data_IF_966182041018
#
_entry.id   IF_966182041018
#
_cell.length_a   1.000
_cell.length_b   1.000
_cell.length_c   1.000
_cell.angle_alpha   90.00
_cell.angle_beta   90.00
_cell.angle_gamma   90.00
#
_symmetry.space_group_name_H-M   'P 1'
#
loop_
_entity.id
_entity.type
_entity.pdbx_description
1 polymer ?
#
# COMPACT_ATOMS: atom_id res chain seq x y z
N UNK A 1 17.40 -5.29 -4.13
CA UNK A 1 16.77 -6.50 -3.81
C UNK A 1 15.28 -6.23 -3.40
N UNK A 2 14.49 -5.31 -3.06
CA UNK A 2 13.02 -5.47 -3.11
C UNK A 2 12.82 -5.18 -4.48
N UNK A 3 13.24 -5.12 -4.98
CA UNK A 3 12.56 -4.98 -6.53
C UNK A 3 12.73 -6.27 -7.32
N UNK A 4 13.53 -6.95 -6.96
CA UNK A 4 13.82 -8.43 -7.35
C UNK A 4 12.83 -9.04 -6.87
N UNK A 5 12.49 -9.11 -5.35
CA UNK A 5 11.34 -9.85 -4.17
C UNK A 5 10.10 -9.70 -5.15
N UNK A 6 9.84 -8.15 -5.38
CA UNK A 6 8.49 -7.96 -5.46
C UNK A 6 8.73 -8.25 -7.40
N UNK A 7 9.23 -8.08 -8.15
CA UNK A 7 9.02 -9.14 -9.95
C UNK A 7 8.89 -10.60 -9.58
N UNK A 8 9.56 -11.10 -8.58
CA UNK A 8 9.25 -12.37 -8.39
C UNK A 8 8.01 -12.86 -7.48
N UNK A 9 6.87 -11.98 -6.78
CA UNK A 9 5.84 -12.57 -5.96
C UNK A 9 4.41 -12.26 -6.93
N UNK A 10 4.99 -10.61 -7.22
CA UNK A 10 4.38 -9.66 -8.05
C UNK A 10 3.32 -11.01 -9.59
N UNK A 11 4.41 -11.34 -10.19
CA UNK A 11 3.85 -11.52 -11.82
C UNK A 11 3.29 -12.92 -11.40
N UNK A 12 3.99 -14.03 -11.00
CA UNK A 12 2.79 -14.94 -10.61
C UNK A 12 1.67 -14.93 -10.11
N UNK A 13 1.02 -14.17 -8.78
CA UNK A 13 0.26 -14.46 -8.59
C UNK A 13 -0.44 -12.79 -8.81
N UNK A 14 -0.32 -12.28 -9.67
CA UNK A 14 -0.80 -11.29 -11.01
C UNK A 14 -1.84 -12.43 -11.92
N UNK A 15 -0.47 -13.17 -12.39
CA UNK A 15 -1.29 -14.33 -13.39
C UNK A 15 -2.47 -15.21 -12.68
N UNK A 16 -2.31 -15.44 -11.57
CA UNK A 16 -3.35 -16.89 -10.78
C UNK A 16 -4.49 -15.78 -10.34
N UNK A 17 -4.75 -14.59 -10.74
CA UNK A 17 -6.27 -14.09 -10.20
C UNK A 17 -6.05 -12.96 -8.43
N UNK A 18 -5.46 -13.43 -8.06
CA UNK A 18 -5.00 -13.52 -6.09
C UNK A 18 -4.81 -12.26 -5.94
N UNK A 19 -5.00 -10.95 -7.07
CA UNK A 19 -4.12 -9.65 -6.57
C UNK A 19 -4.83 -9.05 -4.86
N UNK A 20 -6.44 -9.42 -4.80
CA UNK A 20 -7.10 -9.45 -3.47
C UNK A 20 -6.63 -9.97 -2.54
N UNK A 21 -6.01 -11.16 -2.25
CA UNK A 21 -5.25 -11.53 -0.90
C UNK A 21 -4.03 -10.93 -0.55
N UNK A 22 -3.50 -10.63 -1.94
CA UNK A 22 -1.97 -10.32 -2.21
C UNK A 22 -2.11 -8.42 -1.37
N UNK A 23 -2.77 -8.09 -2.17
CA UNK A 23 -2.89 -6.38 -1.81
C UNK A 23 -2.77 -6.73 -0.17
N UNK A 24 -4.67 -7.48 0.22
CA UNK A 24 -4.51 -7.48 1.85
C UNK A 24 -3.61 -7.99 2.53
N UNK A 25 -2.53 -9.12 2.04
CA UNK A 25 -1.65 -9.05 2.98
C UNK A 25 -0.39 -8.54 3.38
N UNK A 26 -0.08 -7.51 1.83
CA UNK A 26 0.83 -6.39 1.54
C UNK A 26 0.42 -5.58 2.84
N UNK A 27 -1.14 -4.77 2.85
CA UNK A 27 -1.33 -3.70 3.72
C UNK A 27 -1.06 -4.42 5.17
N UNK A 28 -1.57 -5.56 5.24
CA UNK A 28 -1.46 -6.24 7.14
C UNK A 28 0.18 -6.22 7.18
N UNK A 29 1.26 -6.48 6.36
CA UNK A 29 2.57 -7.19 6.15
C UNK A 29 3.19 -5.69 6.80
N UNK A 30 2.71 -4.13 5.92
CA UNK A 30 3.67 -2.30 6.53
C UNK A 30 2.62 -2.31 7.47
N UNK A 31 1.05 -2.84 8.03
CA UNK A 31 0.67 -2.70 9.26
C UNK A 31 1.52 -3.21 10.98
N UNK A 32 1.91 -4.42 10.83
CA UNK A 32 2.34 -5.40 11.41
C UNK A 32 4.09 -4.42 11.77
N UNK A 33 4.33 -4.37 10.76
CA UNK A 33 5.98 -3.62 11.02
C UNK A 33 5.61 -2.21 11.44
N UNK A 34 4.69 -1.27 11.35
CA UNK A 34 4.96 -0.12 11.45
C UNK A 34 3.94 -0.31 12.78
N UNK A 35 3.71 -0.97 13.60
CA UNK A 35 3.45 -1.49 15.19
C UNK A 35 4.56 -1.92 15.78
N UNK A 36 5.27 -2.67 15.00
CA UNK A 36 6.58 -3.15 15.54
C UNK A 36 7.71 -2.06 15.91
N UNK A 37 7.95 -1.06 14.34
CA UNK A 37 8.61 -0.02 15.15
C UNK A 37 7.60 0.57 16.19
N UNK A 38 6.71 0.88 16.29
CA UNK A 38 5.58 1.66 17.60
C UNK A 38 6.18 1.36 18.70
N UNK A 39 6.18 -0.14 18.95
CA UNK A 39 6.50 -0.89 20.04
C UNK A 39 8.10 -0.50 20.73
N UNK A 40 8.79 -0.57 19.30
CA UNK A 40 10.31 -0.71 19.59
C UNK A 40 10.51 0.76 20.59
N UNK A 41 10.06 1.88 19.51
CA UNK A 41 10.27 3.30 19.95
C UNK A 41 9.57 3.51 21.49
N UNK A 42 8.74 2.68 21.64
CA UNK A 42 8.36 2.20 23.26
C UNK A 42 8.98 2.07 24.37
N UNK A 43 9.77 0.81 23.69
CA UNK A 43 9.91 -0.10 24.49
C UNK A 43 12.09 0.61 24.75
N UNK A 44 12.10 1.35 24.36
CA UNK A 44 13.38 2.17 24.28
C UNK A 44 14.92 1.07 23.96
N UNK A 45 14.68 0.14 23.74
CA UNK A 45 16.13 -0.58 22.99
C UNK A 45 15.79 -0.53 21.00
N UNK A 46 16.20 0.47 20.27
CA UNK A 46 16.11 0.09 18.92
C UNK A 46 17.51 -1.00 19.10
N UNK A 47 17.32 -1.88 18.72
CA UNK A 47 18.37 -2.99 17.90
C UNK A 47 18.56 -2.36 16.68
N UNK A 48 19.91 -2.24 15.81
CA UNK A 48 20.12 -1.58 14.71
C UNK A 48 19.62 -2.62 13.64
N UNK A 49 20.42 -3.84 13.82
CA UNK A 49 19.58 -5.31 12.78
C UNK A 49 18.34 -5.50 12.94
N UNK A 50 17.58 -5.19 13.90
CA UNK A 50 15.91 -5.91 13.81
C UNK A 50 15.27 -4.07 13.06
N UNK A 51 15.54 -3.23 13.38
CA UNK A 51 15.43 -2.29 12.64
C UNK A 51 15.78 -2.40 10.79
N UNK A 52 16.82 -2.56 10.70
CA UNK A 52 17.42 -2.85 8.90
C UNK A 52 16.33 -4.05 9.02
N UNK A 53 16.07 -5.15 9.48
CA UNK A 53 15.25 -6.25 9.11
C UNK A 53 13.51 -5.80 8.57
N UNK A 54 13.15 -4.91 9.52
CA UNK A 54 11.32 -4.27 9.40
C UNK A 54 11.97 -3.33 8.60
N UNK A 55 12.60 -2.49 8.05
CA UNK A 55 12.57 -1.55 6.74
C UNK A 55 12.87 -2.13 5.36
N UNK A 56 14.09 -3.48 5.31
CA UNK A 56 13.47 -4.14 4.18
C UNK A 56 12.42 -4.54 4.06
N UNK A 57 11.93 -5.63 5.31
CA UNK A 57 10.46 -5.81 4.64
C UNK A 57 9.24 -4.79 4.89
N UNK A 58 9.23 -4.11 5.15
CA UNK A 58 8.47 -3.03 4.94
C UNK A 58 8.53 -2.92 3.88
N UNK A 59 9.63 -2.18 2.85
CA UNK A 59 9.91 -1.98 1.68
C UNK A 59 9.36 -2.83 0.68
N UNK A 60 9.64 -4.02 0.86
CA UNK A 60 9.05 -5.54 -0.08
C UNK A 60 7.56 -5.17 -0.14
N UNK A 61 6.38 -4.59 0.87
CA UNK A 61 5.55 -4.62 0.95
C UNK A 61 4.78 -3.57 0.43
N UNK A 62 5.69 -2.24 0.55
CA UNK A 62 5.18 -0.75 0.24
C UNK A 62 4.96 -0.90 -1.00
N UNK A 63 6.43 -1.38 -2.09
CA UNK A 63 7.07 -1.28 -3.50
C UNK A 63 5.60 -2.62 -4.49
N UNK A 64 5.11 -3.53 -3.48
CA UNK A 64 4.10 -4.20 -3.93
C UNK A 64 2.91 -3.18 -4.35
N UNK A 65 2.59 -2.46 -3.05
CA UNK A 65 0.95 -1.88 -2.78
C UNK A 65 1.54 -0.78 -4.20
N UNK A 66 2.31 0.01 -3.75
CA UNK A 66 2.86 0.97 -5.08
C UNK A 66 2.72 0.61 -6.12
N UNK A 67 3.06 -0.25 -6.88
CA UNK A 67 3.34 -0.81 -8.32
C UNK A 67 1.82 -1.45 -8.21
N UNK A 68 1.13 -2.03 -7.75
CA UNK A 68 -0.48 -2.50 -7.85
C UNK A 68 -1.28 -1.47 -8.18
N UNK A 69 -1.47 -0.16 -7.47
CA UNK A 69 -2.24 0.83 -7.18
C UNK A 69 -2.60 1.47 -8.44
N UNK A 70 -1.72 2.12 -9.50
CA UNK A 70 -1.57 2.69 -10.97
C UNK A 70 -2.36 1.66 -11.89
N UNK A 71 -1.71 -0.05 -11.49
CA UNK A 71 -1.81 -0.74 -12.40
C UNK A 71 -3.28 -1.20 -12.30
N UNK A 72 -4.12 -1.06 -10.72
CA UNK A 72 -5.53 -1.04 -10.62
C UNK A 72 -6.17 -0.15 -11.06
N UNK A 73 -5.84 1.36 -10.86
CA UNK A 73 -6.57 2.25 -11.54
C UNK A 73 -6.59 2.44 -13.04
N UNK A 74 -5.48 2.04 -13.69
CA UNK A 74 -5.82 1.67 -15.28
C UNK A 74 -6.87 0.73 -15.43
N UNK A 75 -6.50 -0.70 -15.03
CA UNK A 75 -7.67 -1.57 -15.04
C UNK A 75 -9.04 -1.22 -14.69
N UNK A 76 -9.65 -0.30 -13.87
CA UNK A 76 -10.77 -0.56 -13.41
C UNK A 76 -11.53 1.05 -14.41
N UNK A 77 -10.63 1.79 -15.29
CA UNK A 77 -10.71 3.18 -16.41
C UNK A 77 -11.55 2.16 -17.32
N UNK A 78 -12.41 2.79 -18.07
CA UNK A 78 -12.62 2.86 -19.82
C UNK A 78 -11.66 2.84 -20.60
N UNK A 79 -10.92 1.84 -21.92
CA UNK A 79 -9.94 2.68 -22.52
C UNK A 79 -9.64 3.53 -22.72
N UNK A 80 -10.40 4.37 -22.83
CA UNK A 80 -10.51 5.61 -23.24
C UNK A 80 -10.16 6.59 -22.78
N UNK A 81 -10.56 6.59 -21.10
CA UNK A 81 -10.32 7.39 -19.90
C UNK A 81 -8.76 7.07 -19.18
N UNK A 82 -7.83 5.65 -19.99
CA UNK A 82 -6.81 5.72 -18.70
C UNK A 82 -6.01 6.57 -18.06
N UNK A 83 -5.03 7.39 -19.81
CA UNK A 83 -4.66 8.28 -18.71
C UNK A 83 -5.00 9.71 -18.16
N UNK A 84 -6.54 9.98 -18.06
CA UNK A 84 -7.11 10.69 -17.42
C UNK A 84 -7.25 10.06 -16.00
N UNK A 85 -7.77 8.44 -15.90
CA UNK A 85 -7.52 7.86 -14.35
C UNK A 85 -6.26 8.14 -13.81
N UNK A 86 -5.18 7.75 -14.80
CA UNK A 86 -3.63 7.54 -13.79
C UNK A 86 -3.53 9.09 -13.88
N UNK A 87 -3.95 10.54 -14.78
CA UNK A 87 -3.75 11.50 -14.03
C UNK A 87 -3.64 11.84 -12.76
N UNK A 88 -5.60 11.84 -12.48
CA UNK A 88 -6.14 11.93 -11.39
C UNK A 88 -5.76 10.82 -10.16
N UNK A 89 -5.14 9.84 -10.40
CA UNK A 89 -4.43 9.11 -9.19
C UNK A 89 -2.90 9.84 -9.26
N UNK A 90 -2.04 9.86 -9.65
CA UNK A 90 -0.96 10.68 -9.78
C UNK A 90 -1.06 12.00 -9.07
N UNK A 91 -2.18 13.00 -9.25
CA UNK A 91 -2.41 14.34 -8.55
C UNK A 91 -2.92 13.73 -6.90
N UNK A 92 -3.67 12.68 -6.94
CA UNK A 92 -3.99 12.32 -5.44
C UNK A 92 -3.20 12.23 -4.64
N UNK A 93 -2.37 11.03 -5.07
CA UNK A 93 -1.14 10.54 -4.50
C UNK A 93 0.15 11.81 -4.25
N UNK A 94 -0.04 12.66 -5.01
CA UNK A 94 1.08 13.92 -4.40
C UNK A 94 0.47 14.98 -3.62
N UNK A 95 -0.77 15.43 -3.72
CA UNK A 95 -2.10 15.69 -2.44
C UNK A 95 -1.34 14.88 -1.39
N UNK A 96 -1.73 13.56 -0.84
CA UNK A 96 -1.14 12.78 -0.23
C UNK A 96 0.12 12.86 0.66
N UNK A 97 1.02 12.88 -0.34
CA UNK A 97 2.41 13.14 -0.21
C UNK A 97 2.46 14.39 0.92
N UNK A 98 2.07 15.09 0.16
CA UNK A 98 2.44 16.44 0.74
C UNK A 98 1.43 16.77 1.47
N UNK A 99 0.12 16.25 1.94
CA UNK A 99 -0.46 16.94 3.41
C UNK A 99 -0.04 15.77 4.34
N UNK A 100 0.36 14.64 4.05
CA UNK A 100 0.88 13.25 5.21
C UNK A 100 2.34 13.94 5.59
N UNK A 101 3.28 14.35 4.65
CA UNK A 101 4.74 15.56 5.00
C UNK A 101 4.21 16.44 6.35
N UNK A 102 3.49 17.45 5.67
CA UNK A 102 2.87 18.64 6.38
C UNK A 102 2.34 17.99 7.94
N UNK A 103 1.62 17.31 8.01
CA UNK A 103 0.09 16.94 8.90
C UNK A 103 1.66 16.09 10.01
N UNK A 104 2.76 14.97 9.67
CA UNK A 104 3.11 14.02 10.02
C UNK A 104 4.11 15.02 10.92
N UNK A 105 5.06 15.72 10.02
CA UNK A 105 6.15 17.21 10.83
C UNK A 105 5.07 17.66 11.64
N UNK A 106 3.68 18.22 11.43
CA UNK A 106 3.35 18.79 12.52
C UNK A 106 3.17 17.88 14.00
N UNK A 107 2.99 17.14 13.67
CA UNK A 107 2.52 15.74 14.57
C UNK A 107 4.09 15.21 15.58
N UNK A 108 4.82 15.37 14.76
CA UNK A 108 6.32 14.89 15.32
C UNK A 108 6.85 16.17 16.53
N UNK A 109 6.33 17.63 15.94
CA UNK A 109 6.71 18.45 16.82
C UNK A 109 5.73 18.59 18.02
N UNK A 110 4.91 18.21 17.83
CA UNK A 110 3.52 18.60 19.32
C UNK A 110 3.77 17.08 20.28
N UNK A 111 3.95 15.95 19.52
CA UNK A 111 3.76 14.42 20.20
C UNK A 111 4.63 13.76 20.07
N UNK A 112 5.93 14.14 19.52
CA UNK A 112 6.91 13.33 19.52
C UNK A 112 6.98 12.46 18.14
N UNK A 113 7.87 11.15 18.19
CA UNK A 113 7.67 9.84 17.11
C UNK A 113 6.48 8.99 17.64
N UNK A 114 6.33 9.29 19.16
CA UNK A 114 5.06 7.90 19.33
C UNK A 114 3.83 8.40 18.62
N UNK A 115 3.49 10.14 18.67
CA UNK A 115 2.40 10.53 17.87
C UNK A 115 2.74 10.40 16.39
N UNK A 116 3.55 9.84 15.30
CA UNK A 116 3.47 9.90 14.58
C UNK A 116 3.15 7.84 13.77
N UNK A 117 4.02 7.33 14.84
CA UNK A 117 3.88 5.96 14.78
C UNK A 117 2.28 5.59 15.19
N UNK A 118 1.53 6.40 16.01
CA UNK A 118 0.00 6.22 16.45
C UNK A 118 -0.52 6.52 15.00
N UNK A 119 -0.27 7.93 14.68
CA UNK A 119 -1.32 8.50 13.63
C UNK A 119 -1.40 7.33 12.22
N UNK A 120 -0.04 6.96 11.87
CA UNK A 120 0.22 5.85 10.72
C UNK A 120 -0.89 4.25 10.58
N UNK A 121 -0.41 3.83 12.00
CA UNK A 121 -0.71 2.65 12.55
C UNK A 121 -2.71 2.58 12.65
N UNK A 122 -3.13 3.70 12.87
CA UNK A 122 -4.75 4.18 12.65
C UNK A 122 -5.41 4.48 11.29
N UNK A 123 -4.12 5.05 10.59
CA UNK A 123 -4.45 5.24 9.11
C UNK A 123 -4.78 4.22 8.47
N UNK A 124 -3.48 3.32 8.87
CA UNK A 124 -3.48 1.91 7.76
C UNK A 124 -4.45 0.90 8.17
N UNK A 125 -4.91 0.87 9.83
CA UNK A 125 -6.15 -0.15 10.15
C UNK A 125 -7.40 0.49 8.95
N UNK A 126 -8.23 1.81 9.05
CA UNK A 126 -8.98 2.29 8.24
C UNK A 126 -8.74 2.04 7.11
N UNK A 127 -7.33 2.06 6.64
CA UNK A 127 -7.22 2.04 4.58
C UNK A 127 -7.75 0.06 4.81
N UNK A 128 -6.69 -0.58 5.56
CA UNK A 128 -7.38 -2.14 5.91
C UNK A 128 -8.95 -2.41 5.87
N UNK A 129 -9.49 -1.72 6.91
CA UNK A 129 -10.72 -1.81 7.06
C UNK A 129 -11.44 -1.74 5.74
N UNK A 130 -11.18 -0.43 4.92
CA UNK A 130 -11.94 0.33 3.81
C UNK A 130 -11.51 -0.81 2.63
N UNK A 131 -10.26 -1.61 2.35
CA UNK A 131 -9.80 -2.78 1.66
C UNK A 131 -10.52 -3.59 1.73
N UNK A 132 -10.82 -4.36 3.31
CA UNK A 132 -11.78 -5.13 3.40
C UNK A 132 -13.03 -4.95 3.11
N UNK A 133 -13.76 -4.11 2.96
CA UNK A 133 -14.89 -3.85 3.21
C UNK A 133 -15.48 -3.74 1.27
N UNK A 134 -14.14 -3.01 0.64
CA UNK A 134 -14.33 -2.77 -1.05
C UNK A 134 -14.17 -4.17 -1.86
N UNK A 135 -15.62 -4.52 -1.67
CA UNK A 135 -15.54 -6.02 -2.88
C UNK A 135 -14.94 -5.34 -4.41
N UNK A 136 -13.86 -5.70 -4.43
CA UNK A 136 -12.95 -5.19 -5.86
C UNK A 136 -13.46 -6.27 -6.52
N UNK A 137 -14.04 -5.70 -7.55
CA UNK A 137 -15.35 -5.95 -8.76
C UNK A 137 -14.83 -7.16 -8.79
N UNK A 138 -15.95 -8.65 -8.82
CA UNK A 138 -15.61 -9.53 -9.21
C UNK A 138 -15.30 -9.26 -11.23
N UNK A 139 -14.19 -9.87 -11.68
CA UNK A 139 -13.53 -9.86 -12.96
C UNK A 139 -15.16 -9.97 -13.67
N UNK A 140 -15.56 -9.00 -14.40
CA UNK A 140 -16.92 -9.15 -15.26
C UNK A 140 -16.30 -10.14 -16.60
N UNK A 141 -17.18 -11.18 -16.07
CA UNK A 141 -16.90 -12.54 -17.14
C UNK A 141 -16.65 -11.60 -19.16
N UNK A 142 -15.65 -12.35 -19.26
CA UNK A 142 -15.33 -11.82 -20.83
C UNK A 142 -16.89 -12.10 -21.48
N UNK A 143 -17.56 -10.93 -21.94
CA UNK A 143 -18.25 -10.83 -23.20
C UNK A 143 -17.68 -11.70 -24.04
N UNK A 144 -18.47 -13.00 -24.37
CA UNK A 144 -18.15 -13.75 -25.66
C UNK A 144 -18.60 -13.01 -26.48
N UNK A 145 -17.65 -12.41 -27.65
CA UNK A 145 -17.83 -12.15 -28.47
C UNK A 145 -18.34 -12.82 -29.59
N UNK A 146 -19.93 -12.98 -29.57
CA UNK A 146 -20.26 -14.15 -30.23
C UNK A 146 -20.52 -13.36 -31.98
N UNK A 147 -19.65 -13.43 -33.04
CA UNK A 147 -19.45 -13.49 -33.83
C UNK A 147 -20.81 -13.80 -34.78
N UNK A 148 -21.28 -12.52 -35.67
CA UNK A 148 -22.16 -12.86 -36.26
C UNK A 148 -22.18 -12.13 -37.58
#
# INVERSE_FOLDING_TARGET
>A
LSFVVMGMTLFPLERKGHLRPLFLACIALVLAVQAAWGWMAWAGEPQLWLLAVLLFVFFCGFNVLEASQPSLASRLAPAGARGAALGVYNTLQSLGIFAGGAFGGWLVKRNGSHGVFLASVLLMLVWLAVAWHTRYVRSAPSASVTAH
#
